data_IF_466112616319
#
_entry.id   IF_466112616319
#
_cell.length_a   1.000
_cell.length_b   1.000
_cell.length_c   1.000
_cell.angle_alpha   90.00
_cell.angle_beta   90.00
_cell.angle_gamma   90.00
#
_symmetry.space_group_name_H-M   'P 1'
#
loop_
_entity.id
_entity.type
_entity.pdbx_description
1 polymer ?
#
# COMPACT_ATOMS: atom_id res chain seq x y z
N UNK A 1 -25.15 -29.20 -20.39
CA UNK A 1 -24.18 -27.90 -20.48
C UNK A 1 -24.62 -27.38 -18.74
N UNK A 2 -23.18 -28.04 -18.03
CA UNK A 2 -23.35 -27.15 -16.66
C UNK A 2 -22.31 -25.95 -16.71
N UNK A 3 -22.93 -24.82 -16.83
CA UNK A 3 -22.38 -23.55 -16.93
C UNK A 3 -21.47 -23.72 -15.08
N UNK A 4 -20.40 -23.27 -15.82
CA UNK A 4 -19.07 -22.93 -14.40
C UNK A 4 -19.77 -21.96 -14.46
N UNK A 5 -20.33 -21.43 -12.35
CA UNK A 5 -20.04 -20.23 -11.76
C UNK A 5 -18.99 -18.88 -12.23
N UNK A 6 -19.21 -18.11 -12.82
CA UNK A 6 -18.75 -17.13 -13.06
C UNK A 6 -17.45 -16.74 -11.91
N UNK A 7 -16.33 -17.65 -11.65
CA UNK A 7 -15.41 -17.18 -10.64
C UNK A 7 -14.60 -15.80 -10.44
N UNK A 8 -15.28 -14.59 -10.87
CA UNK A 8 -15.17 -13.53 -10.54
C UNK A 8 -15.26 -13.08 -9.56
N UNK A 9 -13.75 -14.09 -8.56
CA UNK A 9 -12.89 -13.32 -7.50
C UNK A 9 -12.98 -12.07 -7.95
N UNK A 10 -13.27 -10.97 -6.45
CA UNK A 10 -13.46 -9.87 -6.25
C UNK A 10 -12.37 -9.16 -6.91
N UNK A 11 -12.36 -7.77 -7.79
CA UNK A 11 -11.27 -7.15 -8.07
C UNK A 11 -9.98 -6.55 -7.43
N UNK A 12 -8.76 -7.37 -7.46
CA UNK A 12 -7.69 -7.07 -6.28
C UNK A 12 -7.66 -5.80 -5.78
N UNK A 13 -8.12 -5.15 -3.99
CA UNK A 13 -7.88 -3.93 -3.80
C UNK A 13 -6.85 -3.38 -3.26
N UNK A 14 -6.59 -1.97 -3.21
CA UNK A 14 -5.62 -1.20 -2.90
C UNK A 14 -5.79 -0.23 -2.28
N UNK A 15 -5.55 -0.13 -0.85
CA UNK A 15 -5.73 0.93 0.19
C UNK A 15 -4.84 2.70 -0.60
N UNK A 16 -5.06 3.56 -1.18
CA UNK A 16 -4.44 4.01 -1.86
C UNK A 16 -4.29 5.57 -1.10
N UNK A 17 -3.23 6.27 -0.34
CA UNK A 17 -3.26 7.66 0.28
C UNK A 17 -2.39 8.52 0.00
N UNK A 18 -2.32 9.49 0.39
CA UNK A 18 -0.98 10.58 0.46
C UNK A 18 -0.44 10.80 1.96
N UNK A 19 0.76 11.16 2.57
CA UNK A 19 0.83 11.07 3.62
C UNK A 19 0.18 12.50 4.22
N UNK A 20 0.35 12.68 5.24
CA UNK A 20 -0.43 13.87 6.23
C UNK A 20 -0.15 15.15 5.94
N UNK A 21 1.03 15.19 5.83
CA UNK A 21 2.44 16.52 5.47
C UNK A 21 1.92 17.13 4.05
N UNK A 22 1.44 16.43 3.08
CA UNK A 22 1.26 16.48 1.36
C UNK A 22 0.17 16.45 0.92
N UNK A 23 -0.23 17.74 0.46
CA UNK A 23 -1.38 18.21 -0.69
C UNK A 23 -1.25 17.87 -1.77
N UNK A 24 -0.03 17.33 -2.71
CA UNK A 24 -0.41 16.95 -3.96
C UNK A 24 -1.29 15.97 -3.96
N UNK A 25 -2.43 15.84 -4.60
CA UNK A 25 -3.25 14.90 -5.30
C UNK A 25 -3.11 14.71 -6.66
N UNK A 26 -2.79 15.20 -7.24
CA UNK A 26 -2.64 14.77 -9.28
C UNK A 26 -1.17 13.65 -9.09
N UNK A 27 -0.52 13.17 -8.29
CA UNK A 27 -0.12 12.34 -8.52
C UNK A 27 -0.83 10.84 -7.86
N UNK A 28 -1.43 11.02 -6.81
CA UNK A 28 -2.34 10.25 -6.34
C UNK A 28 -3.57 10.27 -6.60
N UNK A 29 -3.91 10.91 -7.75
CA UNK A 29 -5.33 10.91 -8.86
C UNK A 29 -4.72 9.77 -9.87
N UNK A 30 -3.53 10.02 -10.22
CA UNK A 30 -3.07 9.57 -11.94
C UNK A 30 -2.20 8.04 -10.92
N UNK A 31 -1.72 7.76 -10.29
CA UNK A 31 -1.93 6.24 -9.41
C UNK A 31 -3.39 5.38 -9.68
N UNK A 32 -4.32 6.41 -8.74
CA UNK A 32 -5.35 5.59 -8.83
C UNK A 32 -6.32 5.41 -10.38
N UNK A 33 -5.94 6.50 -11.38
CA UNK A 33 -6.44 6.13 -12.68
C UNK A 33 -5.70 4.89 -13.48
N UNK A 34 -4.05 4.85 -13.19
CA UNK A 34 -3.80 3.51 -13.81
C UNK A 34 -3.86 2.09 -13.41
N UNK A 35 -3.77 2.25 -11.67
CA UNK A 35 -4.44 0.56 -11.23
C UNK A 35 -5.70 0.63 -11.41
N UNK A 36 -6.66 1.66 -11.45
CA UNK A 36 -7.74 1.29 -11.92
C UNK A 36 -8.14 0.41 -13.50
N UNK A 37 -7.05 0.93 -14.49
CA UNK A 37 -7.04 0.71 -15.63
C UNK A 37 -6.62 -0.78 -15.72
N UNK A 38 -5.67 -0.92 -14.73
CA UNK A 38 -5.06 -2.31 -14.84
C UNK A 38 -5.96 -3.54 -13.93
N UNK A 39 -7.32 -2.94 -13.22
CA UNK A 39 -8.22 -4.00 -12.76
C UNK A 39 -8.53 -3.94 -11.51
N UNK A 40 -7.58 -3.14 -10.48
CA UNK A 40 -7.86 -3.20 -8.93
C UNK A 40 -8.63 -2.04 -8.83
N UNK A 41 -8.88 -2.66 -7.53
CA UNK A 41 -9.95 -1.94 -6.37
C UNK A 41 -9.50 -0.92 -5.93
N UNK A 42 -9.43 0.50 -6.07
CA UNK A 42 -8.59 1.55 -5.52
C UNK A 42 -9.73 2.23 -4.69
N UNK A 43 -9.25 2.14 -2.62
CA UNK A 43 -10.04 2.63 -2.16
C UNK A 43 -9.12 3.95 -1.79
N UNK A 44 -9.03 5.02 -2.52
CA UNK A 44 -8.28 6.40 -2.20
C UNK A 44 -8.99 6.93 -1.26
N UNK A 45 -7.89 6.88 0.06
CA UNK A 45 -8.68 8.01 0.74
C UNK A 45 -7.89 9.46 0.79
N UNK A 46 -7.05 9.92 -0.12
CA UNK A 46 -7.15 11.48 -0.58
C UNK A 46 -5.72 11.64 -0.17
N UNK A 47 -5.53 12.89 0.07
CA UNK A 47 -4.76 13.51 0.78
C UNK A 47 -4.45 14.04 2.16
N UNK A 48 -3.38 14.05 2.75
CA UNK A 48 -3.61 14.38 4.44
C UNK A 48 -3.96 13.10 5.16
N UNK A 49 -3.99 12.12 4.79
CA UNK A 49 -4.09 10.38 5.28
C UNK A 49 -3.37 10.08 6.44
N UNK A 50 -3.66 10.04 7.76
CA UNK A 50 -3.11 9.77 8.80
C UNK A 50 -3.41 8.06 8.77
N UNK A 51 -1.94 7.20 9.42
CA UNK A 51 -2.12 5.94 9.74
C UNK A 51 -3.66 5.08 10.18
N UNK A 52 -4.42 6.23 11.05
CA UNK A 52 -5.43 5.50 12.08
C UNK A 52 -6.62 5.46 10.72
N UNK A 53 -6.58 6.10 9.68
CA UNK A 53 -7.66 6.11 8.41
C UNK A 53 -6.96 4.89 7.65
N UNK A 54 -5.94 4.68 7.58
CA UNK A 54 -5.44 3.56 6.97
C UNK A 54 -5.27 2.29 7.69
N UNK A 55 -5.78 2.35 8.71
CA UNK A 55 -5.62 1.38 9.82
C UNK A 55 -7.55 0.99 9.74
N UNK A 56 -8.07 1.91 9.58
CA UNK A 56 -9.12 1.76 9.37
C UNK A 56 -10.16 1.09 7.96
N UNK A 57 -8.99 2.11 7.05
CA UNK A 57 -9.68 0.81 6.04
C UNK A 57 -8.82 -0.20 5.84
N UNK A 58 -7.98 -0.48 6.30
CA UNK A 58 -6.95 -2.50 6.49
C UNK A 58 -8.33 -2.82 7.10
N UNK A 59 -9.07 -2.43 7.83
CA UNK A 59 -10.10 -3.02 8.84
C UNK A 59 -11.76 -3.14 7.90
N UNK A 60 -11.89 -2.12 6.99
CA UNK A 60 -12.76 -2.72 5.97
C UNK A 60 -12.47 -4.00 5.00
N UNK A 61 -11.72 -3.21 4.43
CA UNK A 61 -11.09 -4.15 3.34
C UNK A 61 -9.45 -4.80 4.01
N UNK A 62 -10.08 -6.56 4.42
CA UNK A 62 -9.22 -6.65 5.11
C UNK A 62 -8.25 -8.07 4.14
N UNK A 63 -9.26 -7.73 2.99
CA UNK A 63 -7.97 -8.72 1.57
C UNK A 63 -7.67 -7.63 0.49
N UNK A 64 -7.10 -6.44 1.18
CA UNK A 64 -6.50 -5.35 0.88
C UNK A 64 -5.16 -5.72 0.28
N UNK A 65 -4.70 -5.97 -0.92
CA UNK A 65 -3.60 -6.58 -1.52
C UNK A 65 -2.35 -5.90 -0.86
N UNK A 66 -2.00 -4.26 -0.56
CA UNK A 66 -1.24 -3.36 0.09
C UNK A 66 -1.97 -2.09 0.28
N UNK A 67 -1.34 -1.32 1.06
CA UNK A 67 -1.41 -0.29 1.51
C UNK A 67 -0.61 0.76 0.49
N UNK A 68 -0.78 1.92 -0.13
CA UNK A 68 0.27 2.67 -1.04
C UNK A 68 -0.18 3.89 -0.46
N UNK A 69 1.06 4.64 -0.05
CA UNK A 69 1.47 5.66 0.67
C UNK A 69 2.35 6.56 -0.10
N UNK A 70 1.58 7.59 -0.27
CA UNK A 70 2.64 8.76 -1.20
C UNK A 70 3.29 9.63 -0.46
N UNK A 71 4.40 10.16 -0.17
CA UNK A 71 5.06 11.37 -0.11
C UNK A 71 6.05 12.09 -0.79
N UNK A 72 6.01 13.36 -0.92
CA UNK A 72 6.53 14.27 -1.62
C UNK A 72 7.81 15.16 -0.84
N UNK A 73 7.52 15.30 0.53
CA UNK A 73 7.99 16.90 1.82
C UNK A 73 9.00 15.99 2.35
N UNK A 74 9.26 14.44 2.48
CA UNK A 74 10.18 13.83 3.61
C UNK A 74 10.03 13.82 4.82
N UNK A 75 9.09 14.53 5.36
CA UNK A 75 8.53 14.48 6.77
C UNK A 75 7.72 12.80 6.75
N UNK A 76 7.58 12.09 6.02
CA UNK A 76 7.19 10.66 6.41
C UNK A 76 6.97 9.95 7.67
N UNK A 77 8.56 10.48 8.29
CA UNK A 77 9.01 9.54 8.82
C UNK A 77 7.60 10.08 10.43
N UNK A 78 7.44 11.41 11.05
CA UNK A 78 5.96 11.43 11.68
C UNK A 78 5.21 11.17 11.14
N UNK A 79 4.57 11.22 9.92
CA UNK A 79 3.43 10.99 9.47
C UNK A 79 2.88 9.80 9.76
N UNK A 80 4.06 8.74 9.91
CA UNK A 80 4.19 7.20 9.87
C UNK A 80 4.32 6.60 11.07
N UNK A 81 4.52 7.62 12.32
CA UNK A 81 4.44 7.04 13.73
C UNK A 81 3.31 6.69 13.88
N UNK A 82 3.67 5.15 14.52
CA UNK A 82 2.64 4.02 15.06
C UNK A 82 1.90 3.15 13.52
N UNK A 83 2.38 3.56 12.58
CA UNK A 83 2.36 2.30 11.63
C UNK A 83 2.83 0.94 12.04
N UNK A 84 4.14 0.73 13.28
CA UNK A 84 4.38 -0.16 13.32
C UNK A 84 3.71 -0.99 14.22
N UNK A 85 2.97 -0.35 15.24
CA UNK A 85 1.62 -0.59 16.08
C UNK A 85 0.47 -1.01 15.75
N UNK A 86 0.09 -0.15 14.89
CA UNK A 86 -1.25 -0.93 13.94
C UNK A 86 -0.71 -2.07 13.11
N UNK A 87 0.39 -2.54 12.62
CA UNK A 87 0.60 -4.16 11.97
C UNK A 87 0.99 -4.53 13.16
N UNK A 88 1.41 -4.56 14.27
CA UNK A 88 1.45 -5.36 15.57
C UNK A 88 0.01 -5.92 16.44
N UNK A 89 -0.66 -4.84 16.41
CA UNK A 89 -1.99 -4.65 16.53
C UNK A 89 -2.99 -5.41 15.59
N UNK A 90 -2.73 -6.04 14.16
CA UNK A 90 -3.41 -6.79 13.44
C UNK A 90 -4.21 -5.91 12.69
N UNK A 91 -4.54 -4.45 12.73
CA UNK A 91 -5.21 -3.38 12.31
C UNK A 91 -4.50 -2.97 10.99
N UNK A 92 -3.45 -3.20 10.34
CA UNK A 92 -3.26 -3.41 9.06
C UNK A 92 -2.26 -5.12 9.12
N UNK A 93 -3.00 -5.61 8.25
CA UNK A 93 -2.21 -7.19 7.73
C UNK A 93 -1.61 -7.22 6.28
N UNK A 94 -2.24 -5.83 5.25
CA UNK A 94 -1.34 -6.49 4.72
C UNK A 94 0.13 -5.54 4.39
N UNK A 95 1.19 -5.71 3.08
CA UNK A 95 1.92 -5.19 2.93
C UNK A 95 1.49 -3.42 2.91
N UNK A 96 2.77 -2.63 3.72
CA UNK A 96 2.82 -1.14 3.52
C UNK A 96 3.93 -0.95 2.23
N UNK A 97 3.32 -0.18 1.27
CA UNK A 97 4.30 0.39 -0.10
C UNK A 97 4.03 2.00 0.26
N UNK A 98 5.70 2.59 0.69
CA UNK A 98 5.83 4.18 0.28
C UNK A 98 6.51 4.36 -0.55
N UNK A 99 5.73 4.96 -1.63
CA UNK A 99 6.62 6.01 -2.98
C UNK A 99 6.56 7.56 -2.58
N UNK A 100 6.94 8.06 -4.00
CA UNK A 100 7.29 9.43 -3.86
C UNK A 100 8.36 9.51 -3.80
N UNK A 101 8.93 11.22 -4.18
CA UNK A 101 9.98 11.96 -4.26
C UNK A 101 10.82 12.15 -2.94
N UNK A 102 11.01 10.82 -2.26
CA UNK A 102 11.93 11.40 -0.73
C UNK A 102 12.97 12.06 -0.87
N UNK A 103 13.53 12.19 -2.21
CA UNK A 103 14.85 13.19 -2.43
C UNK A 103 15.03 14.48 -2.19
N UNK A 104 13.79 15.48 -1.52
CA UNK A 104 13.31 16.90 -1.85
C UNK A 104 13.83 17.31 -0.59
N UNK A 105 14.68 16.70 0.32
CA UNK A 105 15.16 17.07 1.52
C UNK A 105 16.97 16.59 1.45
N UNK A 106 17.52 17.56 0.32
CA UNK A 106 19.11 17.71 0.22
C UNK A 106 19.81 16.47 1.14
N UNK A 107 19.76 15.41 1.02
CA UNK A 107 20.20 14.28 1.95
C UNK A 107 19.94 13.04 1.50
N UNK A 108 20.85 11.96 0.38
CA UNK A 108 20.48 11.13 0.37
C UNK A 108 21.40 9.98 1.38
N UNK A 109 20.51 9.89 1.98
CA UNK A 109 20.24 9.73 3.35
C UNK A 109 19.95 8.13 3.30
N UNK A 110 20.52 7.20 3.57
CA UNK A 110 20.51 5.39 3.69
C UNK A 110 19.61 5.48 5.10
N UNK A 111 19.67 6.68 6.09
CA UNK A 111 18.74 7.01 6.89
C UNK A 111 17.20 6.97 7.35
N UNK A 112 17.13 7.54 6.19
CA UNK A 112 15.85 7.84 5.66
C UNK A 112 15.03 6.78 4.90
N UNK A 113 15.16 5.57 4.42
CA UNK A 113 14.64 4.26 4.32
C UNK A 113 14.73 3.43 5.50
N UNK A 114 15.87 3.25 6.38
CA UNK A 114 16.04 2.68 7.47
C UNK A 114 14.96 2.39 8.46
N UNK A 115 14.73 4.34 8.99
CA UNK A 115 13.50 4.96 9.41
C UNK A 115 12.53 4.44 8.99
N UNK A 116 12.14 4.35 7.83
CA UNK A 116 11.17 4.05 7.04
C UNK A 116 10.67 2.56 7.29
N UNK A 117 12.11 1.58 6.98
CA UNK A 117 11.17 0.06 7.42
C UNK A 117 11.53 -0.03 8.92
N UNK A 118 11.98 0.87 9.67
CA UNK A 118 11.88 0.42 11.14
C UNK A 118 10.58 1.06 11.71
N UNK A 119 9.97 2.23 11.03
CA UNK A 119 8.65 2.30 11.47
C UNK A 119 7.52 1.45 10.71
N UNK A 120 8.04 -0.19 10.24
CA UNK A 120 6.91 -0.51 9.76
C UNK A 120 6.52 -0.42 8.23
N UNK A 121 7.25 -0.19 7.07
CA UNK A 121 6.96 -0.06 5.59
C UNK A 121 7.92 -1.55 5.24
N UNK A 122 6.77 -2.01 4.05
CA UNK A 122 7.76 -2.88 3.96
C UNK A 122 8.07 -2.98 2.37
N UNK A 123 8.01 -2.18 1.59
CA UNK A 123 8.61 -1.72 0.67
C UNK A 123 8.45 -0.27 0.08
N UNK A 124 9.70 0.35 -0.25
CA UNK A 124 10.03 1.72 -1.06
C UNK A 124 9.92 2.05 -2.25
N UNK A 125 9.25 2.85 -3.17
CA UNK A 125 9.65 2.67 -4.81
C UNK A 125 9.56 4.29 -5.00
N UNK A 126 10.71 4.69 -5.50
CA UNK A 126 11.31 5.30 -6.26
C UNK A 126 10.69 5.93 -7.46
N UNK A 127 10.13 5.10 -7.97
CA UNK A 127 8.89 4.94 -9.11
C UNK A 127 7.97 4.76 -9.05
N UNK A 128 6.55 5.86 -9.38
CA UNK A 128 5.34 4.96 -9.04
C UNK A 128 5.03 3.73 -10.98
N UNK A 129 5.74 3.68 -11.44
CA UNK A 129 6.48 2.83 -12.61
C UNK A 129 6.01 1.74 -12.15
N UNK A 130 6.52 1.20 -11.42
CA UNK A 130 7.10 0.14 -10.74
C UNK A 130 5.86 -0.33 -9.71
N UNK A 131 5.25 0.37 -9.30
CA UNK A 131 4.10 -0.24 -8.08
C UNK A 131 2.99 -1.24 -8.82
N UNK A 132 2.86 -1.51 -9.99
CA UNK A 132 1.82 -2.54 -10.51
C UNK A 132 2.76 -3.83 -10.61
N UNK A 133 4.10 -3.67 -10.64
CA UNK A 133 5.04 -5.32 -10.69
C UNK A 133 4.80 -5.20 -9.44
N UNK A 134 5.06 -4.48 -8.41
CA UNK A 134 5.33 -4.91 -7.09
C UNK A 134 3.94 -5.43 -6.79
N UNK A 135 2.53 -4.81 -6.77
CA UNK A 135 1.31 -5.19 -6.44
C UNK A 135 1.04 -6.88 -7.09
N UNK A 136 1.74 -6.70 -8.86
CA UNK A 136 1.38 -8.60 -8.97
C UNK A 136 2.13 -9.47 -8.47
N UNK A 137 3.01 -8.73 -8.07
CA UNK A 137 4.11 -9.72 -7.21
C UNK A 137 3.59 -10.36 -5.91
N UNK A 138 3.73 -8.82 -4.99
CA UNK A 138 2.64 -9.57 -3.37
C UNK A 138 1.39 -10.26 -3.81
N UNK A 139 0.64 -9.94 -4.32
CA UNK A 139 -0.80 -10.70 -4.59
C UNK A 139 0.05 -12.20 -5.10
N UNK A 140 0.82 -12.64 -6.21
CA UNK A 140 1.30 -13.80 -6.24
C UNK A 140 2.02 -14.72 -4.73
N UNK A 141 3.00 -13.72 -3.94
CA UNK A 141 2.83 -14.22 -2.76
C UNK A 141 2.02 -14.57 -2.04
N UNK A 142 0.80 -14.11 -1.73
CA UNK A 142 -0.11 -14.31 -0.84
C UNK A 142 -1.27 -14.97 -1.26
N UNK A 143 -1.18 -15.31 -2.62
CA UNK A 143 -1.71 -16.68 -3.10
C UNK A 143 -0.74 -17.81 -2.85
N UNK A 144 0.23 -18.12 -2.78
CA UNK A 144 1.25 -18.99 -2.60
C UNK A 144 1.03 -19.97 -1.15
N UNK A 145 1.17 -18.35 -0.20
CA UNK A 145 1.01 -18.30 1.53
C UNK A 145 -0.59 -19.43 1.52
N UNK A 146 -1.44 -18.85 0.56
CA UNK A 146 -2.94 -19.49 0.91
C UNK A 146 -3.07 -20.76 0.70
N UNK A 147 -2.71 -21.32 -0.33
CA UNK A 147 -2.24 -22.57 -1.28
C UNK A 147 -1.81 -23.56 -0.22
N UNK A 148 -0.24 -23.13 -0.12
CA UNK A 148 0.56 -23.98 1.24
C UNK A 148 -0.65 -24.10 2.79
N UNK A 149 -1.44 -23.02 3.11
CA UNK A 149 -2.08 -23.43 4.51
C UNK A 149 -3.22 -24.23 4.44
N UNK A 150 -3.70 -24.48 2.98
CA UNK A 150 -4.84 -25.62 2.90
C UNK A 150 -4.41 -26.25 2.40
N UNK A 151 -3.10 -27.07 1.90
CA UNK A 151 -2.63 -27.98 1.95
C UNK A 151 -1.41 -28.64 3.31
N UNK A 152 -1.77 -27.95 4.32
CA UNK A 152 -1.47 -28.60 5.29
C UNK A 152 -2.04 -29.00 6.72
N UNK A 153 -3.65 -28.45 6.13
CA UNK A 153 -4.33 -28.30 6.84
C UNK A 153 -5.77 -29.82 6.67
#
# INVERSE_FOLDING_TARGET
MRTLPNQHSAPPTVVLGVAASDSHAVANHLIAHSLRGLGYHVVNLGTCTTVEEFAEACEQYPQAEAVVIGSLNGHVHEDLRGLDQAKRSGRITCPVVVGGNLSVGSHKDGSAHDRLYAAGVDHILADAAELPRLLDRLRLDRRGARLTDLAAS
#
